data_IF_060406478331
#
_entry.id   IF_060406478331
#
_cell.length_a   1.000
_cell.length_b   1.000
_cell.length_c   1.000
_cell.angle_alpha   90.00
_cell.angle_beta   90.00
_cell.angle_gamma   90.00
#
_symmetry.space_group_name_H-M   'P 1'
#
loop_
_entity.id
_entity.type
_entity.pdbx_description
1 polymer ?
#
# COMPACT_ATOMS: atom_id res chain seq x y z
N UNK A 1 -17.82 0.28 12.81
CA UNK A 1 -16.62 -0.57 13.42
C UNK A 1 -16.14 -0.70 14.56
N UNK A 2 -15.91 0.60 14.98
CA UNK A 2 -15.76 0.42 16.48
C UNK A 2 -16.52 0.13 17.56
N UNK A 3 -17.84 0.17 17.26
CA UNK A 3 -18.89 -0.65 18.46
C UNK A 3 -18.64 -2.29 18.82
N UNK A 4 -18.01 -2.73 17.35
CA UNK A 4 -17.68 -4.01 17.67
C UNK A 4 -16.68 -4.27 18.47
N UNK A 5 -15.71 -3.33 18.47
CA UNK A 5 -14.97 -3.79 20.02
C UNK A 5 -14.98 -3.29 20.90
N UNK A 6 -16.04 -2.29 21.07
CA UNK A 6 -16.35 -2.12 22.51
C UNK A 6 -16.98 -2.92 23.20
N UNK A 7 -18.06 -4.38 22.19
CA UNK A 7 -18.38 -5.27 22.78
C UNK A 7 -17.86 -6.36 23.57
N UNK A 8 -16.42 -6.12 22.57
CA UNK A 8 -15.06 -7.24 22.62
C UNK A 8 -14.18 -6.97 24.35
N UNK A 9 -14.62 -5.83 24.70
CA UNK A 9 -13.71 -5.74 25.38
C UNK A 9 -14.01 -6.01 26.54
N UNK A 10 -15.01 -6.23 27.70
CA UNK A 10 -15.26 -6.86 28.74
C UNK A 10 -14.97 -8.37 28.59
N UNK A 11 -15.06 -9.08 27.45
CA UNK A 11 -14.41 -10.39 27.13
C UNK A 11 -13.05 -10.49 27.46
N UNK A 12 -12.11 -9.55 27.01
CA UNK A 12 -10.77 -10.14 26.82
C UNK A 12 -9.95 -9.73 28.37
N UNK A 13 -9.31 -10.96 28.09
CA UNK A 13 -7.96 -11.46 29.02
C UNK A 13 -6.96 -9.96 28.64
N UNK A 14 -6.00 -9.66 30.06
CA UNK A 14 -5.00 -8.59 29.61
C UNK A 14 -4.16 -8.27 28.72
N UNK A 15 -3.52 -9.55 28.42
CA UNK A 15 -2.50 -9.99 27.38
C UNK A 15 -3.43 -10.26 25.41
N UNK A 16 -4.69 -9.78 26.01
CA UNK A 16 -5.46 -10.04 24.55
C UNK A 16 -6.08 -7.99 23.95
N UNK A 17 -5.94 -7.33 25.30
CA UNK A 17 -6.15 -6.01 25.14
C UNK A 17 -5.08 -5.56 24.68
N UNK A 18 -3.61 -5.80 25.00
CA UNK A 18 -2.65 -5.37 24.49
C UNK A 18 -2.57 -5.56 22.79
N UNK A 19 -2.76 -6.82 22.50
CA UNK A 19 -2.94 -7.48 21.36
C UNK A 19 -4.11 -6.06 20.18
N UNK A 20 -5.25 -6.09 20.85
CA UNK A 20 -6.36 -5.76 20.04
C UNK A 20 -6.10 -3.94 19.84
N UNK A 21 -4.67 -3.53 21.20
CA UNK A 21 -4.32 -2.13 20.69
C UNK A 21 -3.13 -2.32 19.81
N UNK A 22 -2.38 -3.41 19.61
CA UNK A 22 -1.73 -3.13 18.18
C UNK A 22 -2.05 -3.66 17.30
N UNK A 23 -3.67 -4.06 17.14
CA UNK A 23 -3.96 -4.70 16.00
C UNK A 23 -4.86 -3.07 15.17
N UNK A 24 -5.57 -2.42 16.05
CA UNK A 24 -6.45 -1.34 15.74
C UNK A 24 -5.09 -0.71 15.59
N UNK A 25 -3.62 -0.12 15.65
CA UNK A 25 -2.70 0.74 15.30
C UNK A 25 -2.53 0.31 13.69
N UNK A 26 -2.01 -1.09 13.65
CA UNK A 26 -1.86 -1.83 12.42
C UNK A 26 -2.96 -1.40 11.39
N UNK A 27 -4.37 -1.23 12.12
CA UNK A 27 -5.52 -1.52 11.05
C UNK A 27 -5.81 0.32 10.33
N UNK A 28 -5.26 1.27 11.31
CA UNK A 28 -5.16 2.52 11.46
C UNK A 28 -4.14 3.31 10.27
N UNK A 29 -3.09 2.66 10.24
CA UNK A 29 -1.46 2.21 8.91
C UNK A 29 -2.12 1.92 8.24
N UNK A 30 -2.82 0.40 8.02
CA UNK A 30 -3.12 0.14 6.74
C UNK A 30 -4.23 0.64 5.96
N UNK A 31 -4.71 2.11 6.25
CA UNK A 31 -5.77 2.41 5.36
C UNK A 31 -5.33 4.01 5.48
N UNK A 32 -4.53 4.39 5.49
CA UNK A 32 -3.59 5.73 5.21
C UNK A 32 -3.21 6.00 4.13
N UNK A 33 -3.24 5.14 3.13
CA UNK A 33 -2.69 4.74 1.43
C UNK A 33 -3.63 4.42 0.70
N UNK A 34 -4.99 3.83 1.22
CA UNK A 34 -6.36 4.03 0.40
C UNK A 34 -7.53 4.84 0.66
N UNK A 35 -7.10 5.92 0.75
CA UNK A 35 -8.43 6.57 0.99
C UNK A 35 -8.87 6.73 -0.54
N UNK A 36 -10.16 5.85 -0.94
CA UNK A 36 -10.35 6.14 -2.55
C UNK A 36 -10.04 5.02 -3.46
N UNK A 37 -9.57 3.85 -2.63
CA UNK A 37 -9.21 2.65 -3.30
C UNK A 37 -7.88 2.87 -4.58
N UNK A 38 -7.64 3.57 -4.27
CA UNK A 38 -6.26 4.45 -5.27
C UNK A 38 -5.32 3.90 -4.48
N UNK A 39 -4.02 3.80 -4.73
CA UNK A 39 -2.61 3.75 -4.39
C UNK A 39 -1.66 5.09 -5.23
N UNK A 40 -0.57 5.10 -4.28
CA UNK A 40 0.57 6.09 -4.56
C UNK A 40 1.48 5.47 -5.37
N UNK A 41 1.49 6.59 -6.27
CA UNK A 41 2.85 5.98 -7.34
C UNK A 41 3.42 7.18 -7.65
N UNK A 42 4.38 7.09 -9.08
CA UNK A 42 4.92 7.92 -9.55
C UNK A 42 5.06 7.42 -11.03
N UNK A 43 5.04 8.76 -11.87
CA UNK A 43 5.20 8.70 -13.31
C UNK A 43 5.95 9.44 -14.15
N UNK A 44 6.58 9.46 -15.32
CA UNK A 44 7.25 9.82 -15.69
C UNK A 44 7.00 10.72 -16.64
N UNK A 45 7.27 11.92 -16.76
CA UNK A 45 6.79 12.86 -17.87
C UNK A 45 8.00 13.32 -18.71
N UNK A 46 7.98 13.11 -20.09
CA UNK A 46 9.12 13.73 -20.56
C UNK A 46 8.81 15.63 -21.44
N UNK A 47 9.68 15.77 -20.90
CA UNK A 47 9.94 17.17 -21.24
C UNK A 47 11.69 18.22 -21.36
N UNK A 48 11.86 18.80 -22.53
CA UNK A 48 12.86 18.52 -22.87
C UNK A 48 14.27 17.66 -23.40
N UNK A 49 13.47 16.53 -23.49
CA UNK A 49 14.06 15.46 -23.79
C UNK A 49 14.61 14.60 -22.63
N UNK A 50 14.30 15.18 -20.96
CA UNK A 50 14.30 14.51 -19.90
C UNK A 50 13.01 13.69 -19.27
N UNK A 51 13.28 12.82 -18.45
CA UNK A 51 12.45 12.30 -17.52
C UNK A 51 12.35 13.08 -16.49
N UNK A 52 10.86 13.73 -16.24
CA UNK A 52 10.44 14.59 -14.76
C UNK A 52 9.50 13.26 -14.18
N UNK A 53 10.11 13.05 -12.95
CA UNK A 53 8.99 12.33 -11.88
C UNK A 53 7.82 13.18 -11.60
N UNK A 54 6.78 12.69 -11.75
CA UNK A 54 5.17 13.01 -11.04
C UNK A 54 4.87 12.02 -10.44
N UNK A 55 4.48 12.59 -9.08
CA UNK A 55 3.59 11.75 -8.01
C UNK A 55 2.17 11.91 -8.65
N UNK A 56 1.46 10.85 -8.27
CA UNK A 56 0.07 10.62 -9.00
C UNK A 56 -0.38 9.63 -7.86
N UNK A 57 -1.84 9.28 -8.07
CA UNK A 57 -2.67 8.37 -7.41
C UNK A 57 -2.87 7.08 -8.46
N UNK A 58 -2.56 6.22 -8.59
CA UNK A 58 -2.95 5.14 -9.28
C UNK A 58 -4.33 3.95 -8.69
N UNK A 59 -5.15 4.11 -9.64
CA UNK A 59 -6.60 3.77 -9.35
C UNK A 59 -6.32 2.53 -10.52
N UNK A 60 -7.96 2.37 -10.38
CA UNK A 60 -8.10 0.66 -11.29
C UNK A 60 -7.78 0.44 -12.62
N UNK A 61 -7.26 -0.68 -12.74
CA UNK A 61 -6.95 -1.39 -14.94
C UNK A 61 -7.37 -1.98 -15.45
N UNK A 62 -7.65 -1.82 -16.13
CA UNK A 62 -8.15 -2.87 -17.33
C UNK A 62 -7.16 -4.01 -18.14
N UNK A 63 -6.15 -3.83 -17.23
CA UNK A 63 -4.94 -4.63 -18.29
C UNK A 63 -4.09 -3.85 -19.28
N UNK A 64 -5.17 -2.90 -20.02
CA UNK A 64 -4.42 -2.20 -21.31
C UNK A 64 -3.83 -0.87 -20.46
N UNK A 65 -4.93 -0.12 -19.60
CA UNK A 65 -5.12 1.40 -19.41
C UNK A 65 -5.32 1.21 -17.31
N UNK A 66 -4.29 2.31 -16.51
CA UNK A 66 -4.39 2.08 -15.93
C UNK A 66 -4.99 3.70 -15.36
N UNK A 67 -6.26 3.81 -14.29
CA UNK A 67 -6.54 5.37 -14.36
C UNK A 67 -5.51 5.83 -13.21
N UNK A 68 -5.02 7.17 -13.33
CA UNK A 68 -4.17 8.14 -12.78
C UNK A 68 -5.20 9.29 -12.02
N UNK A 69 -4.77 9.87 -11.00
CA UNK A 69 -4.84 10.77 -10.60
C UNK A 69 -3.70 11.66 -10.04
N UNK A 70 -3.35 12.82 -10.75
CA UNK A 70 -2.42 13.53 -10.63
C UNK A 70 -3.05 15.03 -10.06
N UNK A 71 -3.11 15.02 -8.53
CA UNK A 71 -3.86 16.21 -7.73
C UNK A 71 -3.12 17.31 -7.83
N UNK A 72 -1.54 17.42 -8.51
CA UNK A 72 -0.82 18.70 -8.69
C UNK A 72 -1.58 19.71 -9.99
N UNK A 73 -2.28 18.64 -10.64
CA UNK A 73 -2.08 19.14 -12.07
C UNK A 73 -0.98 19.59 -13.23
N UNK A 74 0.12 19.06 -12.97
CA UNK A 74 1.00 19.01 -13.42
C UNK A 74 1.15 17.88 -14.84
N UNK A 75 0.16 17.45 -14.86
CA UNK A 75 -0.02 16.51 -16.04
C UNK A 75 -1.10 17.15 -16.70
N UNK A 76 -0.87 17.35 -18.00
CA UNK A 76 -2.03 17.97 -18.81
C UNK A 76 -2.31 16.94 -20.35
N UNK A 77 -3.20 17.25 -20.80
CA UNK A 77 -3.45 16.68 -22.61
C UNK A 77 -2.36 16.94 -23.16
N UNK A 78 -1.83 15.96 -24.16
CA UNK A 78 -0.78 16.57 -24.84
C UNK A 78 0.54 15.96 -24.25
N UNK A 79 0.55 15.45 -22.63
CA UNK A 79 1.96 15.32 -21.98
C UNK A 79 2.06 14.14 -22.50
N UNK A 80 3.47 14.28 -22.96
CA UNK A 80 4.20 12.64 -23.03
C UNK A 80 4.47 12.09 -22.06
N UNK A 81 4.10 10.98 -21.55
CA UNK A 81 4.08 10.06 -20.75
C UNK A 81 5.05 8.93 -20.99
N UNK A 82 5.99 8.42 -20.16
CA UNK A 82 6.96 7.86 -20.41
C UNK A 82 6.24 6.37 -19.84
N UNK A 83 6.13 5.61 -20.70
CA UNK A 83 4.76 3.74 -20.52
C UNK A 83 6.30 2.72 -20.82
N UNK A 84 7.43 2.54 -21.12
CA UNK A 84 8.25 1.88 -21.21
C UNK A 84 9.68 2.65 -21.22
N UNK A 85 10.86 1.26 -21.25
CA UNK A 85 11.93 1.78 -21.51
C UNK A 85 12.45 1.98 -20.18
N UNK A 86 13.35 1.89 -19.66
CA UNK A 86 14.57 1.98 -18.31
C UNK A 86 14.97 0.61 -17.99
N UNK A 87 16.01 0.53 -16.98
CA UNK A 87 16.48 -1.01 -16.65
C UNK A 87 15.17 -1.76 -15.37
N UNK A 88 15.10 -2.90 -16.23
CA UNK A 88 14.27 -3.76 -15.94
C UNK A 88 14.02 -4.14 -14.05
N UNK A 89 13.11 -3.50 -13.61
CA UNK A 89 13.30 -3.69 -11.97
C UNK A 89 13.62 -5.49 -11.64
N UNK A 90 14.45 -5.42 -11.14
CA UNK A 90 14.64 -6.97 -10.39
C UNK A 90 13.91 -7.03 -9.67
N UNK A 91 12.87 -8.14 -9.99
CA UNK A 91 11.53 -8.51 -9.08
C UNK A 91 12.40 -9.11 -7.93
N UNK A 92 12.68 -8.02 -6.90
CA UNK A 92 12.63 -8.68 -5.95
C UNK A 92 11.46 -10.24 -5.15
N UNK A 93 12.16 -11.30 -5.17
CA UNK A 93 10.68 -12.54 -4.93
C UNK A 93 10.65 -11.80 -3.48
N UNK A 94 9.14 -11.58 -3.01
CA UNK A 94 8.84 -11.53 -1.63
C UNK A 94 8.47 -12.38 -0.75
N UNK A 95 9.22 -13.05 -0.05
CA UNK A 95 9.18 -14.00 0.46
C UNK A 95 8.01 -14.26 0.92
N UNK A 96 7.45 -15.43 0.73
CA UNK A 96 6.14 -15.46 1.08
C UNK A 96 5.91 -15.38 2.97
N UNK A 97 7.36 -15.80 3.46
CA UNK A 97 7.06 -16.21 5.01
C UNK A 97 7.37 -14.87 5.91
N UNK A 98 7.59 -13.76 5.64
CA UNK A 98 7.55 -12.33 6.69
C UNK A 98 6.03 -12.12 7.06
N UNK A 99 5.14 -12.54 6.78
CA UNK A 99 3.55 -12.55 6.77
C UNK A 99 3.18 -13.34 7.74
N UNK A 100 2.95 -14.06 9.19
CA UNK A 100 2.57 -14.35 9.94
C UNK A 100 3.40 -16.00 10.56
N UNK A 101 2.67 -16.00 11.86
CA UNK A 101 3.52 -17.31 12.27
C UNK A 101 4.68 -17.36 13.30
N UNK A 102 4.78 -16.98 14.56
CA UNK A 102 5.65 -17.18 15.21
C UNK A 102 5.09 -18.68 15.78
N UNK A 103 5.62 -19.52 15.37
CA UNK A 103 5.53 -21.25 15.67
C UNK A 103 7.04 -21.58 16.87
N UNK A 104 6.67 -21.38 18.43
CA UNK A 104 7.24 -22.04 19.29
C UNK A 104 7.97 -23.28 18.81
N UNK A 105 8.75 -23.43 18.80
CA UNK A 105 9.54 -24.64 19.08
C UNK A 105 9.81 -24.82 20.06
N UNK A 106 9.08 -25.99 20.88
CA UNK A 106 10.07 -26.62 22.18
C UNK A 106 10.79 -27.74 21.88
N UNK A 107 11.47 -27.38 22.18
CA UNK A 107 12.58 -28.91 22.03
C UNK A 107 12.98 -29.46 23.77
N UNK A 108 12.72 -30.64 23.45
CA UNK A 108 12.13 -31.80 24.03
C UNK A 108 13.40 -31.69 25.23
N UNK A 109 13.51 -31.82 26.64
CA UNK A 109 14.24 -32.46 27.48
C UNK A 109 14.51 -34.45 26.95
#
# INVERSE_FOLDING_TARGET
>A
MDEAFVKLDPILKSDQKTKLVALRARMGQGRGGQRGGMTSGVVYILKDGKPIPVPVMVGATDGSFTEIVDRSGTIKEGAAVITGGGPKAKVQARNPMTGGGGGVRVRGL
#
